data_IF_558764780630
#
_entry.id   IF_558764780630
#
_cell.length_a   1.000
_cell.length_b   1.000
_cell.length_c   1.000
_cell.angle_alpha   90.00
_cell.angle_beta   90.00
_cell.angle_gamma   90.00
#
_symmetry.space_group_name_H-M   'P 1'
#
loop_
_entity.id
_entity.type
_entity.pdbx_description
1 polymer ?
#
# COMPACT_ATOMS: atom_id res chain seq x y z
N UNK A 1 12.83 -4.85 9.30
CA UNK A 1 12.63 -5.51 8.75
C UNK A 1 11.70 -7.61 8.84
N UNK A 2 10.88 -7.60 9.38
CA UNK A 2 9.63 -8.46 9.21
C UNK A 2 8.24 -8.29 7.63
N UNK A 3 8.13 -6.95 7.89
CA UNK A 3 7.84 -6.74 6.37
C UNK A 3 8.48 -7.15 5.26
N UNK A 4 9.55 -6.42 5.07
CA UNK A 4 10.46 -6.25 3.97
C UNK A 4 10.11 -8.27 3.73
N UNK A 5 10.93 -8.86 4.46
CA UNK A 5 10.87 -10.34 4.27
C UNK A 5 9.23 -10.82 3.53
N UNK A 6 8.41 -10.82 4.32
CA UNK A 6 6.62 -10.73 4.02
C UNK A 6 6.80 -10.10 2.74
N UNK A 7 6.89 -9.00 2.36
CA UNK A 7 7.34 -8.58 0.84
C UNK A 7 7.87 -9.76 -0.40
N UNK A 8 8.93 -9.74 -0.03
CA UNK A 8 9.99 -10.74 -0.62
C UNK A 8 9.23 -11.75 -1.07
N UNK A 9 8.59 -12.89 0.14
CA UNK A 9 8.00 -13.62 0.18
C UNK A 9 6.78 -13.41 -0.79
N UNK A 10 5.59 -12.84 -0.27
CA UNK A 10 4.84 -12.32 -1.26
C UNK A 10 5.16 -11.93 -2.69
N UNK A 11 6.05 -11.00 -3.50
CA UNK A 11 6.47 -11.39 -4.57
C UNK A 11 6.65 -12.65 -5.16
N UNK A 12 7.65 -13.60 -4.57
CA UNK A 12 7.88 -14.85 -4.85
C UNK A 12 6.44 -16.10 -5.31
N UNK A 13 6.05 -15.52 -3.90
CA UNK A 13 4.20 -16.89 -3.90
C UNK A 13 3.26 -15.99 -5.29
N UNK A 14 3.30 -14.81 -5.76
CA UNK A 14 2.56 -14.20 -6.55
C UNK A 14 3.41 -14.38 -8.28
N UNK A 15 4.34 -14.33 -8.35
CA UNK A 15 5.05 -14.68 -9.46
C UNK A 15 4.99 -16.77 -9.85
N UNK A 16 5.24 -16.85 -8.92
CA UNK A 16 4.90 -18.55 -9.03
C UNK A 16 3.63 -18.98 -9.26
N UNK A 17 2.30 -18.49 -8.49
CA UNK A 17 0.64 -18.65 -8.84
C UNK A 17 0.48 -17.92 -10.17
N UNK A 18 1.45 -16.78 -10.49
CA UNK A 18 1.31 -16.14 -12.18
C UNK A 18 1.61 -17.15 -13.14
N UNK A 19 2.31 -17.73 -12.69
CA UNK A 19 3.11 -18.52 -14.22
C UNK A 19 2.10 -19.39 -14.16
N UNK A 20 1.74 -20.10 -12.81
CA UNK A 20 0.57 -20.82 -13.38
C UNK A 20 -0.79 -20.74 -13.80
N UNK A 21 -1.14 -19.28 -13.49
CA UNK A 21 -2.56 -19.17 -13.95
C UNK A 21 -2.31 -18.57 -15.41
N UNK A 22 -1.39 -18.05 -16.11
CA UNK A 22 -0.68 -17.19 -17.47
C UNK A 22 -1.22 -15.87 -17.24
N UNK A 23 -0.92 -14.94 -18.25
CA UNK A 23 -0.99 -13.75 -18.68
C UNK A 23 -1.93 -12.88 -18.29
N UNK A 24 -2.99 -13.33 -19.38
CA UNK A 24 -4.43 -13.24 -19.46
C UNK A 24 -4.75 -13.28 -17.79
N UNK A 25 -5.21 -14.46 -17.60
CA UNK A 25 -5.80 -14.11 -15.71
C UNK A 25 -4.90 -13.08 -15.13
N UNK A 26 -3.80 -13.37 -14.91
CA UNK A 26 -3.06 -12.46 -14.29
C UNK A 26 -3.01 -10.29 -14.58
N UNK A 27 -3.34 -10.29 -15.96
CA UNK A 27 -3.68 -9.42 -16.28
C UNK A 27 -4.81 -8.38 -15.59
N UNK A 28 -5.88 -9.10 -15.79
CA UNK A 28 -7.48 -8.81 -15.63
C UNK A 28 -7.26 -8.43 -14.48
N UNK A 29 -6.41 -9.78 -13.37
CA UNK A 29 -6.56 -9.18 -11.73
C UNK A 29 -5.84 -7.81 -11.50
N UNK A 30 -4.90 -7.21 -12.18
CA UNK A 30 -4.06 -6.54 -11.76
C UNK A 30 -4.88 -5.22 -12.17
N UNK A 31 -5.77 -5.24 -13.28
CA UNK A 31 -6.76 -4.26 -13.61
C UNK A 31 -8.02 -3.58 -12.96
N UNK A 32 -8.51 -5.34 -11.96
CA UNK A 32 -9.14 -5.35 -11.20
C UNK A 32 -8.90 -4.45 -9.86
N UNK A 33 -7.24 -4.45 -9.20
CA UNK A 33 -7.06 -3.25 -8.42
C UNK A 33 -6.76 -2.29 -8.77
N UNK A 34 -5.98 -1.97 -9.83
CA UNK A 34 -5.84 -0.04 -10.34
C UNK A 34 -8.03 0.24 -10.45
N UNK A 35 -8.34 -0.34 -10.78
CA UNK A 35 -9.56 0.13 -10.47
C UNK A 35 -10.45 -0.06 -9.74
N UNK A 36 -10.24 -0.56 -8.73
CA UNK A 36 -10.24 -0.33 -7.04
C UNK A 36 -9.93 0.75 -6.77
N UNK A 37 -8.32 0.72 -6.66
CA UNK A 37 -8.34 2.16 -6.34
C UNK A 37 -8.58 3.32 -6.81
N UNK A 38 -9.00 3.29 -8.37
CA UNK A 38 -10.16 4.58 -8.80
C UNK A 38 -11.12 4.79 -8.20
N UNK A 39 -11.77 3.67 -8.00
CA UNK A 39 -13.65 3.98 -7.77
C UNK A 39 -13.35 4.33 -6.36
N UNK A 40 -12.42 4.08 -5.51
CA UNK A 40 -12.15 4.13 -3.90
C UNK A 40 -12.17 5.96 -4.27
N UNK A 41 -11.52 7.00 -4.92
CA UNK A 41 -12.03 8.07 -5.26
C UNK A 41 -13.27 8.80 -5.09
N UNK A 42 -13.92 8.18 -6.17
CA UNK A 42 -15.12 8.30 -6.61
C UNK A 42 -16.36 7.65 -6.18
N UNK A 43 -16.20 6.54 -5.56
CA UNK A 43 -17.39 6.10 -4.81
C UNK A 43 -17.42 5.91 -3.11
N UNK A 44 -16.17 6.12 -2.49
CA UNK A 44 -15.84 6.66 -1.33
C UNK A 44 -17.53 7.26 -0.63
N UNK A 45 -17.73 8.80 -0.77
CA UNK A 45 -18.83 9.48 -0.07
C UNK A 45 -19.80 8.81 -0.69
N UNK A 46 -20.15 8.08 -1.82
CA UNK A 46 -21.46 7.68 -2.29
C UNK A 46 -21.68 6.47 -1.30
N UNK A 47 -21.06 5.24 -0.88
CA UNK A 47 -20.98 4.23 -0.32
C UNK A 47 -21.56 4.93 1.59
N UNK A 48 -20.28 5.93 1.54
CA UNK A 48 -20.69 6.16 3.12
C UNK A 48 -22.06 6.54 3.36
N UNK A 49 -22.44 7.54 2.74
CA UNK A 49 -23.92 7.77 2.38
C UNK A 49 -25.03 7.09 2.21
N UNK A 50 -24.90 6.35 1.06
CA UNK A 50 -25.89 4.81 1.66
C UNK A 50 -25.33 4.24 2.77
N UNK A 51 -24.72 3.86 3.18
CA UNK A 51 -24.86 3.17 4.40
C UNK A 51 -24.83 3.81 5.62
N UNK A 52 -24.79 5.20 5.98
CA UNK A 52 -25.16 6.07 6.63
C UNK A 52 -24.23 5.90 7.97
N UNK A 53 -22.60 5.70 7.37
CA UNK A 53 -21.69 5.39 7.85
C UNK A 53 -21.19 6.47 8.96
N UNK A 54 -20.74 7.22 10.13
CA UNK A 54 -20.43 7.81 10.80
C UNK A 54 -19.07 8.26 11.05
N UNK A 55 -18.55 9.18 10.82
CA UNK A 55 -17.39 9.51 10.56
C UNK A 55 -16.85 10.04 12.28
N UNK A 56 -18.01 10.53 13.01
CA UNK A 56 -17.83 11.62 14.53
C UNK A 56 -16.68 10.58 15.29
N UNK A 57 -16.50 9.67 15.07
CA UNK A 57 -15.19 9.20 15.83
C UNK A 57 -14.07 8.36 15.35
N UNK A 58 -13.00 9.01 15.33
CA UNK A 58 -11.57 8.34 14.61
C UNK A 58 -11.74 7.22 14.58
N UNK A 59 -11.74 6.54 15.56
CA UNK A 59 -11.52 4.63 15.02
C UNK A 59 -12.76 4.21 14.03
N UNK A 60 -14.11 4.91 13.42
CA UNK A 60 -15.26 4.86 12.80
C UNK A 60 -14.21 5.22 11.34
N UNK A 61 -13.86 6.05 11.23
CA UNK A 61 -13.08 6.56 9.47
C UNK A 61 -12.43 5.34 9.16
N UNK A 62 -11.78 4.48 9.89
CA UNK A 62 -10.74 3.59 9.25
C UNK A 62 -12.30 2.82 9.14
N UNK A 63 -12.50 2.37 9.89
CA UNK A 63 -13.73 1.37 9.78
C UNK A 63 -14.51 1.69 8.58
N UNK A 64 -15.16 2.80 8.05
CA UNK A 64 -15.49 2.73 7.16
C UNK A 64 -14.81 3.02 6.15
N UNK A 65 -13.50 2.94 6.24
CA UNK A 65 -12.78 3.12 4.60
C UNK A 65 -12.77 1.70 4.60
N UNK A 66 -11.92 0.69 5.22
CA UNK A 66 -12.53 -0.49 5.21
C UNK A 66 -13.29 -1.48 4.79
N UNK A 67 -14.37 -0.94 5.32
CA UNK A 67 -16.40 -1.17 5.09
C UNK A 67 -16.33 -0.98 3.18
N UNK A 68 -16.52 0.34 3.04
CA UNK A 68 -15.93 0.73 1.32
C UNK A 68 -15.25 -0.16 0.48
N UNK A 69 -13.83 -0.21 1.04
CA UNK A 69 -13.06 -1.36 0.30
C UNK A 69 -13.26 -2.59 0.02
N UNK A 70 -13.87 -3.18 1.12
CA UNK A 70 -14.58 -4.80 1.21
C UNK A 70 -15.42 -4.67 0.02
N UNK A 71 -16.35 -3.99 0.36
CA UNK A 71 -17.59 -3.64 -1.13
C UNK A 71 -17.03 -3.80 -2.12
N UNK A 72 -16.21 -2.71 -2.54
CA UNK A 72 -15.82 -2.11 -3.65
C UNK A 72 -14.58 -3.84 -4.48
N UNK A 73 -14.37 -4.20 -2.97
CA UNK A 73 -13.46 -5.48 -3.47
C UNK A 73 -14.19 -6.55 -4.36
N UNK A 74 -15.49 -7.00 -3.52
CA UNK A 74 -16.20 -7.83 -3.63
C UNK A 74 -16.98 -7.64 -5.03
N UNK A 75 -17.82 -6.86 -5.45
CA UNK A 75 -18.22 -6.00 -6.56
C UNK A 75 -17.42 -6.45 -7.69
N UNK A 76 -15.93 -5.65 -7.51
CA UNK A 76 -15.16 -6.15 -8.81
C UNK A 76 -14.73 -7.84 -9.29
N UNK A 77 -14.33 -8.47 -7.69
CA UNK A 77 -14.24 -9.63 -7.47
C UNK A 77 -15.41 -10.56 -8.70
N UNK A 78 -16.72 -10.37 -8.56
CA UNK A 78 -17.69 -11.01 -8.92
C UNK A 78 -17.72 -10.37 -10.08
N UNK A 79 -17.82 -9.13 -10.64
CA UNK A 79 -17.41 -8.84 -12.16
C UNK A 79 -16.51 -9.51 -13.03
N UNK A 80 -15.52 -9.68 -12.38
CA UNK A 80 -14.28 -10.70 -12.48
C UNK A 80 -14.48 -12.36 -13.06
N UNK A 81 -15.21 -12.82 -11.93
CA UNK A 81 -15.76 -13.93 -12.34
C UNK A 81 -16.46 -14.51 -13.50
N UNK A 82 -17.22 -13.16 -13.83
CA UNK A 82 -18.55 -13.61 -15.00
C UNK A 82 -17.38 -13.43 -16.10
N UNK A 83 -16.53 -12.18 -16.00
CA UNK A 83 -14.95 -12.10 -17.42
C UNK A 83 -14.67 -12.99 -17.45
N UNK A 84 -14.05 -14.18 -16.51
CA UNK A 84 -13.30 -15.45 -17.02
C UNK A 84 -13.69 -15.96 -17.58
N UNK A 85 -15.14 -16.67 -17.40
CA UNK A 85 -15.65 -17.39 -18.54
C UNK A 85 -15.81 -16.96 -20.33
N UNK A 86 -15.27 -15.84 -20.53
CA UNK A 86 -15.36 -14.59 -21.60
C UNK A 86 -13.68 -14.92 -21.91
N UNK A 87 -12.83 -15.34 -21.53
CA UNK A 87 -11.29 -15.20 -21.30
C UNK A 87 -10.54 -16.45 -21.48
N UNK A 88 -11.59 -17.69 -20.71
CA UNK A 88 -11.10 -19.44 -20.95
C UNK A 88 -10.75 -19.33 -22.80
N UNK A 89 -11.64 -18.52 -23.59
CA UNK A 89 -11.77 -19.14 -24.86
C UNK A 89 -10.20 -18.73 -25.92
N UNK A 90 -9.64 -17.97 -24.82
CA UNK A 90 -8.27 -17.06 -25.50
C UNK A 90 -6.78 -18.17 -25.71
N UNK A 91 -6.60 -19.07 -26.09
CA UNK A 91 -5.26 -19.88 -26.57
C UNK A 91 -4.42 -18.69 -26.58
N UNK A 92 -3.80 -18.65 -25.71
CA UNK A 92 -2.14 -17.95 -25.94
C UNK A 92 -0.42 -19.17 -25.96
N UNK A 93 -0.38 -18.70 -26.19
CA UNK A 93 1.28 -19.56 -26.51
C UNK A 93 1.98 -19.56 -25.58
N UNK A 94 3.20 -20.31 -25.66
CA UNK A 94 4.16 -20.65 -24.61
C UNK A 94 4.11 -19.72 -23.60
N UNK A 95 4.54 -18.44 -24.44
CA UNK A 95 5.10 -17.24 -23.61
C UNK A 95 4.11 -16.18 -22.34
N UNK A 96 2.83 -17.23 -22.23
CA UNK A 96 1.57 -16.99 -21.67
C UNK A 96 2.18 -17.12 -20.38
N UNK A 97 2.69 -18.19 -19.74
CA UNK A 97 3.22 -18.40 -18.63
C UNK A 97 4.16 -17.48 -17.81
N UNK A 98 4.89 -17.21 -18.53
CA UNK A 98 6.51 -16.17 -18.09
C UNK A 98 5.81 -15.12 -17.94
N UNK A 99 5.28 -14.31 -18.96
CA UNK A 99 4.03 -13.20 -18.82
C UNK A 99 3.29 -12.69 -17.49
N UNK A 100 2.45 -14.01 -16.88
CA UNK A 100 2.35 -14.24 -16.09
C UNK A 100 2.65 -14.25 -14.96
N UNK A 101 3.90 -14.91 -14.87
CA UNK A 101 4.65 -14.37 -13.40
C UNK A 101 4.63 -12.88 -13.60
N UNK A 102 5.21 -12.33 -14.80
CA UNK A 102 5.34 -11.20 -14.48
C UNK A 102 4.32 -9.83 -13.88
N UNK A 103 3.33 -10.50 -14.45
CA UNK A 103 2.24 -9.55 -14.25
C UNK A 103 1.72 -10.14 -12.71
N UNK A 104 1.70 -11.43 -12.29
CA UNK A 104 2.00 -12.00 -10.78
C UNK A 104 2.66 -10.93 -9.97
N UNK A 105 4.48 -10.15 -10.52
CA UNK A 105 4.98 -9.24 -9.76
C UNK A 105 4.32 -8.19 -9.42
N UNK A 106 3.63 -7.75 -10.41
CA UNK A 106 2.78 -6.34 -11.00
C UNK A 106 1.85 -6.22 -9.37
N UNK A 107 1.20 -7.39 -9.73
CA UNK A 107 0.31 -7.58 -8.31
C UNK A 107 0.30 -7.26 -7.27
N UNK A 108 1.44 -8.67 -7.18
CA UNK A 108 1.88 -8.43 -5.67
C UNK A 108 2.17 -6.85 -5.04
N UNK A 109 3.00 -6.31 -6.03
CA UNK A 109 3.59 -4.93 -5.79
C UNK A 109 2.17 -3.92 -5.34
N UNK A 110 1.22 -4.13 -5.93
CA UNK A 110 0.05 -3.43 -5.52
C UNK A 110 -0.42 -4.03 -4.40
N UNK A 111 -0.83 -5.00 -4.24
CA UNK A 111 -0.70 -5.72 -2.61
C UNK A 111 -0.14 -5.22 -1.78
N UNK A 112 1.31 -5.25 -1.75
CA UNK A 112 2.14 -4.70 -0.80
C UNK A 112 2.36 -3.22 -0.82
N UNK A 113 1.52 -2.52 -1.63
CA UNK A 113 1.66 -0.90 -1.65
C UNK A 113 0.06 -0.95 -0.40
N UNK A 114 -0.84 -1.52 -1.04
CA UNK A 114 -2.08 -1.26 0.04
C UNK A 114 -1.88 -1.32 1.39
N UNK A 115 -1.24 -3.02 2.00
CA UNK A 115 -0.83 -3.03 2.82
C UNK A 115 -0.03 -2.17 3.86
N UNK A 116 1.23 -1.77 2.70
CA UNK A 116 1.75 -0.61 3.85
C UNK A 116 0.98 0.85 4.04
N UNK A 117 -0.39 0.89 2.84
CA UNK A 117 -0.83 2.09 3.24
C UNK A 117 -2.09 1.77 4.52
N UNK A 118 -2.52 0.74 4.60
CA UNK A 118 -3.00 0.46 5.76
C UNK A 118 -2.29 0.54 7.12
N UNK A 119 -0.76 0.58 7.02
CA UNK A 119 -0.40 0.05 8.39
C UNK A 119 -0.20 1.92 8.52
N UNK A 120 0.32 2.58 7.69
CA UNK A 120 0.46 3.99 8.07
C UNK A 120 -0.74 4.56 8.34
N UNK A 121 -2.34 4.33 8.24
CA UNK A 121 -3.29 4.81 8.82
C UNK A 121 -3.43 4.25 10.11
N UNK A 122 -3.34 3.06 10.11
CA UNK A 122 -3.52 2.82 11.45
C UNK A 122 -2.11 2.57 12.25
N UNK A 123 -1.09 3.70 12.08
CA UNK A 123 0.25 3.74 13.13
C UNK A 123 -0.72 5.30 13.76
N UNK A 124 -1.67 6.10 13.05
CA UNK A 124 -2.03 6.72 13.96
C UNK A 124 -3.18 6.09 15.36
N UNK A 125 -3.42 5.26 15.55
CA UNK A 125 -4.01 4.43 16.49
C UNK A 125 -3.90 3.92 17.39
N UNK A 126 -2.53 2.86 16.88
CA UNK A 126 -1.62 2.04 17.57
C UNK A 126 -0.69 2.26 17.53
N UNK A 127 0.22 2.15 19.40
CA UNK A 127 1.36 2.18 19.50
C UNK A 127 2.32 0.56 19.30
N UNK A 128 1.62 -0.19 19.17
CA UNK A 128 2.52 -1.48 18.37
C UNK A 128 2.39 -0.89 16.85
N UNK A 129 1.30 -0.83 15.98
CA UNK A 129 1.60 -0.44 14.56
C UNK A 129 2.89 0.77 14.20
N UNK A 130 2.37 1.95 15.33
CA UNK A 130 3.42 2.53 14.80
C UNK A 130 5.10 2.74 14.97
N UNK A 131 5.63 1.43 15.77
CA UNK A 131 7.12 0.61 16.32
C UNK A 131 6.85 -0.29 15.02
N UNK A 132 6.04 -0.38 14.24
CA UNK A 132 6.23 -1.75 13.54
C UNK A 132 6.80 -0.56 12.21
N UNK A 133 6.00 0.43 11.58
CA UNK A 133 5.88 1.28 10.51
C UNK A 133 7.64 2.18 11.06
N UNK A 134 8.01 2.69 12.12
CA UNK A 134 9.10 3.20 12.02
C UNK A 134 10.31 1.90 11.93
N UNK A 135 9.92 1.20 12.30
CA UNK A 135 11.41 -0.04 11.67
C UNK A 135 11.24 -0.71 10.74
N UNK A 136 10.27 -0.03 9.80
CA UNK A 136 10.36 -0.60 8.35
C UNK A 136 10.81 0.73 7.42
N UNK A 137 11.56 -0.02 6.57
CA UNK A 137 12.28 0.93 5.44
C UNK A 137 11.01 1.32 3.87
N UNK A 138 10.86 0.34 3.86
CA UNK A 138 10.06 0.08 2.85
C UNK A 138 8.05 1.37 3.05
N UNK A 139 7.94 1.52 4.86
CA UNK A 139 6.78 1.98 4.89
C UNK A 139 7.07 3.85 4.60
N UNK A 140 8.28 4.19 5.08
CA UNK A 140 8.95 5.11 4.50
C UNK A 140 8.98 5.90 3.43
N UNK A 141 9.54 4.78 2.37
CA UNK A 141 9.31 5.18 1.02
C UNK A 141 8.26 5.19 -0.10
N UNK A 142 7.54 4.12 0.60
CA UNK A 142 5.95 4.35 0.14
C UNK A 142 4.95 5.51 0.68
N UNK A 143 5.20 6.02 1.95
CA UNK A 143 4.82 7.29 2.02
C UNK A 143 5.68 8.53 1.10
N UNK A 144 7.08 8.48 1.22
CA UNK A 144 7.44 9.47 -0.19
C UNK A 144 6.86 9.37 -1.64
N UNK A 145 6.87 8.14 -2.36
CA UNK A 145 5.99 8.21 -3.60
C UNK A 145 4.63 8.10 -3.78
N UNK A 146 4.22 8.30 -2.62
CA UNK A 146 2.60 8.33 -2.36
C UNK A 146 1.96 9.51 -2.40
N UNK A 147 3.15 10.58 -2.20
CA UNK A 147 2.94 12.25 -1.97
C UNK A 147 1.65 13.05 -3.07
N UNK A 148 2.15 12.76 -4.05
CA UNK A 148 1.58 12.81 -5.43
C UNK A 148 0.25 12.53 -5.50
N UNK A 149 -0.51 11.51 -5.46
CA UNK A 149 -1.57 10.84 -5.56
C UNK A 149 -2.06 10.28 -4.10
N UNK A 150 -1.87 11.40 -3.15
CA UNK A 150 -2.37 11.29 -2.02
C UNK A 150 -4.00 12.02 -2.14
N UNK A 151 -3.61 13.09 -3.11
CA UNK A 151 -5.00 14.03 -3.53
C UNK A 151 -6.04 13.34 -3.51
N UNK A 152 -5.65 11.54 -4.18
CA UNK A 152 -6.79 11.30 -4.37
C UNK A 152 -7.53 10.45 -3.70
N UNK A 153 -7.18 10.43 -1.91
CA UNK A 153 -7.67 9.88 -0.84
C UNK A 153 -8.27 10.72 -0.39
N UNK A 154 -9.67 10.28 0.74
CA UNK A 154 -9.96 11.17 1.72
C UNK A 154 -9.20 11.93 2.52
N UNK A 155 -9.46 13.11 2.74
CA UNK A 155 -8.45 13.90 3.75
C UNK A 155 -7.55 13.31 4.69
N UNK A 156 -8.80 12.51 5.63
CA UNK A 156 -8.10 11.70 7.04
C UNK A 156 -6.81 11.08 6.99
N UNK A 157 -7.03 9.83 5.06
CA UNK A 157 -5.99 9.80 5.12
C UNK A 157 -4.67 10.53 4.85
N UNK A 158 -4.24 11.80 3.68
CA UNK A 158 -3.70 12.95 3.52
C UNK A 158 -2.82 13.03 4.67
N UNK A 159 -3.89 13.56 6.13
CA UNK A 159 -3.32 14.01 6.91
C UNK A 159 -2.53 12.81 7.35
N UNK A 160 -2.89 11.90 7.72
CA UNK A 160 -2.15 10.97 8.26
C UNK A 160 -0.44 10.36 7.47
N UNK A 161 -0.74 10.73 6.48
CA UNK A 161 0.27 10.65 5.40
C UNK A 161 1.51 11.99 5.68
N UNK A 162 0.67 13.27 5.48
CA UNK A 162 1.41 14.14 5.93
C UNK A 162 2.08 14.26 7.54
N UNK A 163 1.71 14.20 8.33
CA UNK A 163 1.64 14.08 9.92
C UNK A 163 3.11 12.97 9.76
N UNK A 164 2.99 11.81 9.06
CA UNK A 164 4.56 10.56 9.05
C UNK A 164 5.98 11.18 8.46
N UNK A 165 5.73 12.09 7.45
CA UNK A 165 6.32 12.63 6.09
C UNK A 165 6.93 13.80 7.64
N UNK A 166 6.37 14.34 8.07
CA UNK A 166 7.20 15.18 9.13
C UNK A 166 8.01 14.76 10.40
N UNK A 167 7.32 13.68 10.69
CA UNK A 167 8.01 13.24 11.67
C UNK A 167 9.17 12.30 11.09
N UNK A 168 9.18 12.05 9.71
CA UNK A 168 10.53 11.39 9.75
C UNK A 168 11.14 12.48 8.94
N UNK A 169 10.80 13.60 8.88
CA UNK A 169 11.90 14.75 8.71
C UNK A 169 12.71 15.58 9.63
N UNK A 170 11.42 15.38 10.69
CA UNK A 170 12.45 15.84 12.26
C UNK A 170 13.37 14.82 12.78
N UNK A 171 12.90 13.92 12.70
CA UNK A 171 13.93 12.62 12.71
C UNK A 171 15.40 12.35 11.94
N UNK A 172 15.31 12.96 10.90
CA UNK A 172 16.40 13.13 9.89
C UNK A 172 17.21 14.04 10.37
N UNK A 173 16.66 15.13 10.55
CA UNK A 173 17.59 16.64 11.17
C UNK A 173 18.15 16.47 12.61
N UNK A 174 17.31 15.49 13.05
CA UNK A 174 18.02 15.09 14.80
C UNK A 174 18.95 14.80 14.27
N UNK A 175 18.85 13.82 13.38
CA UNK A 175 20.45 12.49 13.50
C UNK A 175 21.60 13.51 12.50
N UNK A 176 21.30 13.97 11.77
CA UNK A 176 22.31 14.72 11.18
C UNK A 176 22.76 15.76 12.14
N UNK A 177 22.09 16.83 13.42
CA UNK A 177 22.44 17.52 14.43
C UNK A 177 23.32 16.96 15.08
N UNK A 178 23.02 15.72 15.25
CA UNK A 178 23.71 14.70 16.46
C UNK A 178 25.05 13.96 15.76
N UNK A 179 25.08 14.00 14.61
CA UNK A 179 26.47 13.23 14.10
C UNK A 179 27.26 14.94 13.63
N UNK A 180 27.20 15.95 13.70
CA UNK A 180 27.51 17.02 13.20
C UNK A 180 28.13 17.49 14.63
N UNK A 181 27.18 17.21 15.76
CA UNK A 181 28.03 16.93 17.24
C UNK A 181 28.85 16.83 17.74
N UNK A 182 28.71 15.27 17.21
CA UNK A 182 29.84 14.19 17.66
C UNK A 182 31.05 14.48 17.01
N UNK A 183 30.85 14.74 15.69
CA UNK A 183 32.46 15.23 15.48
C UNK A 183 33.01 16.57 15.14
N UNK A 184 32.03 17.38 16.28
CA UNK A 184 32.80 18.61 16.64
C UNK A 184 33.28 18.52 17.90
N UNK A 185 32.96 17.13 18.79
CA UNK A 185 33.14 16.87 20.14
C UNK A 185 34.84 16.13 19.71
N UNK A 186 35.08 15.18 19.18
CA UNK A 186 35.96 14.21 18.39
C UNK A 186 36.81 15.22 17.76
N UNK A 187 36.89 16.01 17.15
CA UNK A 187 37.68 17.67 17.04
C UNK A 187 38.29 17.94 18.20
N UNK A 188 37.52 18.60 19.07
CA UNK A 188 38.11 19.02 20.74
C UNK A 188 38.89 18.13 21.07
N UNK A 189 38.57 16.77 21.34
CA UNK A 189 39.15 15.97 22.46
C UNK A 189 40.65 15.76 21.70
N UNK A 190 40.87 15.83 20.42
CA UNK A 190 42.22 15.59 19.59
C UNK A 190 43.30 16.87 19.62
N UNK A 191 42.71 17.79 19.96
CA UNK A 191 43.65 18.91 20.16
C UNK A 191 43.99 19.36 21.09
N UNK A 192 43.72 18.62 22.64
CA UNK A 192 44.32 18.19 23.88
C UNK A 192 45.53 17.34 24.22
#
# INVERSE_FOLDING_TARGET
>A
MFFEILSVLLIIIFFILGTKRGFIYEFFCCFKYILLMFLMKYSYEAIRSMFKLDDNISKNKINTFLIVFIILYLILSVTLLFARKFLRSIKLSNYNEFLGGITGIVKATFIIFIIYRVILIGSSYSKRIRKIRDESFLVSQVAEYTRDYSQGFPEFIQENINSYRKEIKEKEIEKKVLKTLKKENEKETNIK
#
